data_IF_946266718199
#
_entry.id   IF_946266718199
#
_cell.length_a   1.000
_cell.length_b   1.000
_cell.length_c   1.000
_cell.angle_alpha   90.00
_cell.angle_beta   90.00
_cell.angle_gamma   90.00
#
_symmetry.space_group_name_H-M   'P 1'
#
loop_
_entity.id
_entity.type
_entity.pdbx_description
1 polymer ?
#
# COMPACT_ATOMS: atom_id res chain seq x y z
N UNK A 1 -13.21 6.94 -14.06
CA UNK A 1 -11.62 7.36 -13.11
C UNK A 1 -12.67 6.83 -11.69
N UNK A 2 -13.34 5.62 -11.30
CA UNK A 2 -14.02 5.64 -10.24
C UNK A 2 -13.04 5.88 -9.04
N UNK A 3 -13.38 6.94 -8.31
CA UNK A 3 -12.79 7.01 -6.36
C UNK A 3 -13.58 5.86 -5.88
N UNK A 4 -12.47 4.92 -5.62
CA UNK A 4 -12.91 3.49 -4.87
C UNK A 4 -12.76 4.19 -3.41
N UNK A 5 -14.07 4.48 -2.59
CA UNK A 5 -13.92 4.99 -1.38
C UNK A 5 -13.84 3.75 -0.14
N UNK A 6 -12.52 4.10 0.25
CA UNK A 6 -11.95 2.69 1.12
C UNK A 6 -11.81 3.06 2.31
N UNK A 7 -12.91 2.57 3.25
CA UNK A 7 -12.89 2.93 4.76
C UNK A 7 -11.93 2.33 5.42
N UNK A 8 -10.67 2.92 5.71
CA UNK A 8 -9.25 2.61 6.57
C UNK A 8 -9.35 3.12 8.23
N UNK A 9 -9.50 2.18 8.92
CA UNK A 9 -10.10 2.74 10.00
C UNK A 9 -8.08 3.39 11.06
N UNK A 10 -7.10 2.44 10.72
CA UNK A 10 -6.49 2.33 11.25
C UNK A 10 -4.84 1.86 10.21
N UNK A 11 -3.67 2.30 10.92
CA UNK A 11 -2.17 1.47 10.05
C UNK A 11 -2.28 0.01 10.35
N UNK A 12 -2.87 -0.60 10.83
CA UNK A 12 -3.26 -2.21 10.71
C UNK A 12 -4.21 -2.77 9.42
N UNK A 13 -5.60 -1.63 9.61
CA UNK A 13 -6.14 -1.94 8.34
C UNK A 13 -5.85 -1.50 7.41
N UNK A 14 -4.52 -0.93 6.83
CA UNK A 14 -4.12 -0.18 5.83
C UNK A 14 -3.53 -1.25 5.34
N UNK A 15 -2.16 -1.46 6.28
CA UNK A 15 -0.88 -2.84 6.21
C UNK A 15 -2.29 -3.82 5.49
N UNK A 16 -3.47 -4.26 5.69
CA UNK A 16 -4.07 -5.50 5.85
C UNK A 16 -4.82 -5.43 4.36
N UNK A 17 -4.97 -4.37 4.09
CA UNK A 17 -6.10 -3.60 2.81
C UNK A 17 -4.67 -3.42 1.86
N UNK A 18 -3.85 -3.35 2.00
CA UNK A 18 -2.48 -3.08 0.79
C UNK A 18 -1.91 -4.68 0.44
N UNK A 19 -1.90 -5.07 1.76
CA UNK A 19 -1.77 -7.09 1.23
C UNK A 19 -2.21 -7.48 0.50
N UNK A 20 -3.82 -7.47 1.04
CA UNK A 20 -4.90 -8.41 0.19
C UNK A 20 -4.78 -7.42 -1.25
N UNK A 21 -5.11 -6.77 -1.71
CA UNK A 21 -4.96 -5.55 -3.09
C UNK A 21 -3.67 -5.99 -3.72
N UNK A 22 -2.34 -5.89 -2.97
CA UNK A 22 -1.52 -6.78 -3.76
C UNK A 22 -1.37 -8.12 -4.43
N UNK A 23 -1.59 -8.77 -3.38
CA UNK A 23 -1.91 -10.25 -3.52
C UNK A 23 -3.02 -10.84 -4.64
N UNK A 24 -4.48 -9.73 -4.33
CA UNK A 24 -5.20 -9.69 -5.56
C UNK A 24 -4.96 -9.79 -6.91
N UNK A 25 -4.09 -8.36 -7.17
CA UNK A 25 -3.83 -7.98 -7.92
C UNK A 25 -2.82 -9.13 -9.30
N UNK A 26 -1.97 -9.63 -8.52
CA UNK A 26 -0.75 -10.72 -8.70
C UNK A 26 -1.32 -12.19 -9.11
N UNK A 27 -2.52 -12.79 -8.90
CA UNK A 27 -3.18 -13.81 -8.08
C UNK A 27 -1.98 -15.06 -7.23
N UNK A 28 -1.70 -14.05 -6.04
CA UNK A 28 -0.84 -14.49 -5.07
C UNK A 28 -1.72 -14.90 -3.71
N UNK A 29 -1.33 -15.89 -2.78
CA UNK A 29 -2.03 -16.01 -1.70
C UNK A 29 -1.67 -15.21 -0.67
N UNK A 30 -2.72 -15.15 0.38
CA UNK A 30 -2.59 -13.50 1.23
C UNK A 30 -1.85 -14.73 2.17
N UNK A 31 -0.57 -14.08 2.89
CA UNK A 31 0.48 -14.65 3.70
C UNK A 31 1.41 -15.47 3.71
N UNK A 32 1.41 -16.40 2.16
CA UNK A 32 2.75 -16.95 1.95
C UNK A 32 3.79 -16.42 1.27
N UNK A 33 3.91 -15.03 1.32
CA UNK A 33 5.08 -14.48 0.99
C UNK A 33 5.33 -13.14 1.73
N UNK A 34 6.80 -12.62 2.14
CA UNK A 34 7.09 -11.98 3.00
C UNK A 34 6.84 -10.38 2.53
N UNK A 35 5.53 -9.50 3.78
CA UNK A 35 5.05 -8.55 3.81
C UNK A 35 5.95 -7.20 4.49
N UNK A 36 6.61 -6.65 3.91
CA UNK A 36 7.19 -5.57 4.50
C UNK A 36 6.88 -3.73 4.91
N UNK A 37 7.02 -3.40 5.90
CA UNK A 37 6.44 -2.09 5.64
C UNK A 37 7.94 -0.78 6.20
N UNK A 38 7.56 0.58 5.72
CA UNK A 38 8.96 2.01 6.34
C UNK A 38 7.94 2.84 6.57
N UNK A 39 8.40 3.22 7.55
CA UNK A 39 7.82 5.06 7.51
C UNK A 39 8.34 5.76 6.30
N UNK A 40 7.80 6.69 5.72
CA UNK A 40 8.78 6.91 5.10
C UNK A 40 8.53 8.87 6.02
N UNK A 41 9.65 9.32 5.34
CA UNK A 41 9.62 10.87 5.84
C UNK A 41 10.34 11.91 5.05
N UNK A 42 9.83 13.02 5.26
CA UNK A 42 10.22 13.67 4.25
C UNK A 42 10.23 15.22 5.04
N UNK A 43 11.62 15.88 5.41
CA UNK A 43 12.33 16.49 6.38
C UNK A 43 12.40 16.72 7.68
N UNK A 44 12.38 15.45 8.45
CA UNK A 44 11.84 14.92 9.42
C UNK A 44 10.12 14.49 10.06
N UNK A 45 9.72 14.51 8.72
CA UNK A 45 8.03 14.86 9.38
C UNK A 45 7.96 13.39 8.29
N UNK A 46 6.92 12.42 9.43
CA UNK A 46 6.25 11.12 8.64
C UNK A 46 5.51 11.58 7.34
N UNK A 47 5.14 10.94 6.25
CA UNK A 47 4.80 11.79 5.22
C UNK A 47 4.31 10.49 3.90
N UNK A 48 4.39 9.30 4.92
CA UNK A 48 3.64 7.97 4.04
C UNK A 48 4.05 6.88 4.74
N UNK A 49 3.83 5.64 3.83
CA UNK A 49 4.12 4.30 4.38
C UNK A 49 4.55 3.51 2.98
N UNK A 50 5.75 3.13 2.90
CA UNK A 50 6.22 2.42 1.69
C UNK A 50 6.11 0.50 2.21
N UNK A 51 5.36 -0.15 1.36
CA UNK A 51 4.79 -1.86 1.42
C UNK A 51 5.37 -2.22 0.38
N UNK A 52 6.27 -3.63 1.09
CA UNK A 52 6.90 -4.13 -0.30
C UNK A 52 6.41 -5.65 0.08
N UNK A 53 5.49 -6.48 -0.51
CA UNK A 53 5.40 -7.49 -0.77
C UNK A 53 6.42 -8.69 -1.75
N UNK A 54 7.10 -9.44 -0.91
CA UNK A 54 8.02 -10.50 -1.89
C UNK A 54 7.64 -11.24 -2.40
N UNK A 55 7.21 -11.24 -3.85
CA UNK A 55 6.82 -12.52 -4.65
C UNK A 55 7.44 -13.21 -5.04
N UNK A 56 7.09 -14.35 -6.06
CA UNK A 56 8.02 -15.18 -6.35
C UNK A 56 8.78 -15.06 -7.27
N UNK A 57 9.47 -15.46 -7.60
CA UNK A 57 11.12 -15.23 -8.64
C UNK A 57 11.96 -14.18 -8.43
N UNK A 58 12.08 -13.59 -7.06
CA UNK A 58 12.44 -12.18 -6.77
C UNK A 58 11.93 -10.98 -7.17
N UNK A 59 10.25 -10.99 -7.45
CA UNK A 59 9.62 -10.02 -7.91
C UNK A 59 9.23 -9.25 -6.54
N UNK A 60 9.30 -8.05 -6.59
CA UNK A 60 8.87 -6.66 -5.54
C UNK A 60 7.90 -6.43 -6.43
N UNK A 61 6.45 -6.09 -5.55
CA UNK A 61 5.14 -5.55 -5.66
C UNK A 61 5.33 -4.57 -4.57
N UNK A 62 5.13 -3.02 -5.20
CA UNK A 62 5.36 -2.08 -3.90
C UNK A 62 3.53 -1.49 -3.85
N UNK A 63 3.48 -0.43 -3.05
CA UNK A 63 2.29 0.14 -2.86
C UNK A 63 2.89 1.24 -1.91
N UNK A 64 2.72 2.52 -1.88
CA UNK A 64 2.71 3.74 -0.91
C UNK A 64 1.48 4.49 -0.81
N UNK A 65 1.54 4.48 0.75
CA UNK A 65 0.36 5.47 0.91
C UNK A 65 1.01 6.57 1.23
N UNK A 66 0.16 7.73 0.77
CA UNK A 66 1.14 9.29 1.00
C UNK A 66 -0.06 9.51 2.15
N UNK A 67 0.14 10.63 3.09
CA UNK A 67 -0.31 11.08 3.85
C UNK A 67 -1.35 12.38 3.29
N UNK A 68 -0.27 13.41 2.60
CA UNK A 68 -0.73 14.40 2.23
C UNK A 68 -1.83 14.22 0.90
N UNK A 69 -2.08 13.26 0.17
CA UNK A 69 -3.09 13.32 -0.56
C UNK A 69 -4.13 12.18 0.02
N UNK A 70 -3.75 11.46 0.87
CA UNK A 70 -4.50 10.15 1.92
C UNK A 70 -4.64 9.27 0.60
N UNK A 71 -4.08 8.82 -0.39
CA UNK A 71 -3.58 8.07 -1.61
C UNK A 71 -3.23 7.04 -1.04
N UNK A 72 -3.15 5.79 -1.78
CA UNK A 72 -2.45 4.58 -1.63
C UNK A 72 -2.29 4.52 -3.80
N UNK A 73 -0.74 4.35 -3.58
CA UNK A 73 -0.46 4.05 -5.04
C UNK A 73 0.11 2.73 -5.04
N UNK A 74 -0.57 2.00 -6.32
CA UNK A 74 0.29 0.35 -6.06
C UNK A 74 1.14 0.77 -7.67
N UNK A 75 1.82 -0.21 -7.56
CA UNK A 75 3.00 -0.42 -8.60
C UNK A 75 3.34 -1.72 -8.80
N UNK A 76 3.71 -1.69 -10.45
CA UNK A 76 3.76 -3.06 -10.91
C UNK A 76 4.76 -3.53 -10.43
N UNK A 77 5.35 -4.60 -11.23
CA UNK A 77 7.01 -5.42 -11.11
C UNK A 77 7.65 -4.66 -11.65
N UNK A 78 7.56 -3.58 -12.69
CA UNK A 78 8.70 -2.67 -13.77
C UNK A 78 8.75 -1.77 -13.31
N UNK A 79 7.91 -1.39 -12.05
CA UNK A 79 8.21 0.02 -11.41
C UNK A 79 7.27 1.28 -11.88
N UNK A 80 5.94 0.75 -12.40
CA UNK A 80 5.45 1.26 -13.21
C UNK A 80 4.18 1.69 -12.17
N UNK A 81 3.24 2.68 -12.02
CA UNK A 81 1.80 2.82 -11.20
C UNK A 81 0.75 2.38 -12.36
N UNK A 82 0.47 0.99 -11.44
CA UNK A 82 -0.78 0.78 -11.96
C UNK A 82 -2.13 0.54 -11.03
N UNK A 83 -2.21 1.31 -9.98
CA UNK A 83 -3.52 1.59 -9.23
C UNK A 83 -3.42 2.85 -8.28
N UNK A 84 -4.66 3.40 -8.57
CA UNK A 84 -4.61 4.60 -7.37
C UNK A 84 -5.85 4.54 -6.29
N UNK A 85 -6.26 4.36 -5.22
CA UNK A 85 -7.00 4.51 -4.37
C UNK A 85 -7.15 5.49 -3.83
N UNK A 86 -8.38 6.45 -3.67
CA UNK A 86 -8.54 8.00 -3.00
C UNK A 86 -8.68 6.85 -1.67
N UNK A 87 -7.92 7.10 -0.36
CA UNK A 87 -8.97 6.67 1.05
C UNK A 87 -9.99 7.80 1.48
N UNK A 88 -11.41 7.38 2.18
CA UNK A 88 -12.36 8.38 2.71
C UNK A 88 -11.88 9.45 3.54
N UNK A 89 -10.85 8.81 4.79
CA UNK A 89 -10.17 9.82 5.81
C UNK A 89 -8.88 8.64 5.87
N UNK A 90 -7.94 9.75 6.85
CA UNK A 90 -6.75 9.07 6.54
C UNK A 90 -6.38 8.38 7.90
N UNK A 91 -5.85 7.26 7.87
CA UNK A 91 -6.24 5.97 9.01
C UNK A 91 -5.52 6.95 10.19
N UNK A 92 -6.28 6.26 11.56
CA UNK A 92 -5.42 6.82 13.15
C UNK A 92 -4.00 6.47 13.21
N UNK A 93 -3.32 7.17 14.05
CA UNK A 93 -1.93 6.51 14.51
C UNK A 93 -2.47 6.69 15.57
N UNK A 94 -3.44 5.66 16.02
CA UNK A 94 -3.72 4.91 17.61
C UNK A 94 -2.66 4.16 18.14
#
# INVERSE_FOLDING_TARGET
>A
MQAHLVQIRNLTDLRNYVQHELCQQNELEVGAFHFTERVLEKSGAPCGIFFCLHGPRSVKLVAIWETSRNTILFYGSSGERVLRIQLAQPPGLN
#
